data_IF_920292008918
#
_entry.id   IF_920292008918
#
_cell.length_a   1.000
_cell.length_b   1.000
_cell.length_c   1.000
_cell.angle_alpha   90.00
_cell.angle_beta   90.00
_cell.angle_gamma   90.00
#
_symmetry.space_group_name_H-M   'P 1'
#
loop_
_entity.id
_entity.type
_entity.pdbx_description
1 polymer ?
#
# COMPACT_ATOMS: atom_id res chain seq x y z
N UNK A 1 4.44 23.58 -22.15
CA UNK A 1 4.91 22.55 -22.75
C UNK A 1 4.65 21.28 -21.54
N UNK A 2 3.33 20.58 -21.85
CA UNK A 2 3.12 19.48 -20.99
C UNK A 2 3.88 17.73 -21.07
N UNK A 3 4.82 17.91 -20.27
CA UNK A 3 5.62 16.49 -20.35
C UNK A 3 4.93 15.33 -19.74
N UNK A 4 4.49 14.36 -20.99
CA UNK A 4 3.40 13.55 -20.59
C UNK A 4 4.79 11.86 -20.34
N UNK A 5 4.92 11.59 -19.14
CA UNK A 5 5.59 10.78 -18.75
C UNK A 5 5.19 9.49 -19.86
N UNK A 6 6.49 9.17 -20.23
CA UNK A 6 6.46 8.35 -21.29
C UNK A 6 6.22 6.58 -20.92
N UNK A 7 5.42 5.74 -21.40
CA UNK A 7 5.36 4.38 -20.67
C UNK A 7 6.69 3.91 -20.59
N UNK A 8 7.43 3.39 -19.90
CA UNK A 8 8.42 2.61 -19.80
C UNK A 8 7.91 1.50 -20.89
N UNK A 9 8.56 2.01 -21.45
CA UNK A 9 8.64 0.06 -22.65
C UNK A 9 9.13 -0.92 -21.57
N UNK A 10 8.21 -2.14 -21.12
CA UNK A 10 8.88 -3.06 -20.62
C UNK A 10 9.59 -4.10 -21.10
N UNK A 11 11.47 -4.06 -21.00
CA UNK A 11 12.42 -4.77 -22.04
C UNK A 11 12.77 -5.92 -21.03
N UNK A 12 12.36 -7.12 -21.26
CA UNK A 12 12.85 -8.11 -20.06
C UNK A 12 11.28 -9.14 -19.53
N UNK A 13 11.83 -10.02 -18.49
CA UNK A 13 10.69 -10.32 -17.84
C UNK A 13 9.74 -9.70 -16.93
N UNK A 14 8.61 -10.26 -16.92
CA UNK A 14 8.07 -8.85 -15.94
C UNK A 14 7.80 -9.55 -14.40
N UNK A 15 8.20 -8.39 -13.67
CA UNK A 15 8.53 -8.99 -11.99
C UNK A 15 7.30 -8.47 -11.67
N UNK A 16 6.63 -9.35 -10.81
CA UNK A 16 5.07 -9.64 -9.90
C UNK A 16 5.64 -9.30 -8.66
N UNK A 17 5.15 -8.63 -7.28
CA UNK A 17 5.12 -8.63 -6.22
C UNK A 17 3.45 -9.02 -5.66
N UNK A 18 3.56 -9.99 -4.96
CA UNK A 18 2.01 -10.55 -4.39
C UNK A 18 2.24 -10.67 -3.04
N UNK A 19 0.95 -10.02 -2.29
CA UNK A 19 0.86 -9.49 -0.69
C UNK A 19 -0.27 -10.63 -0.40
N UNK A 20 -0.11 -11.42 0.67
CA UNK A 20 -1.09 -12.02 1.23
C UNK A 20 -1.70 -11.30 2.53
N UNK A 21 -2.93 -11.60 2.58
CA UNK A 21 -4.08 -10.84 3.48
C UNK A 21 -3.33 -11.56 4.69
N UNK A 22 -3.42 -10.80 5.90
CA UNK A 22 -3.02 -11.55 7.23
C UNK A 22 -3.40 -10.97 8.18
N UNK A 23 -3.61 -9.55 8.17
CA UNK A 23 -3.71 -8.88 9.84
C UNK A 23 -2.09 -8.41 9.85
N UNK A 24 -2.09 -8.05 11.26
CA UNK A 24 -0.40 -7.86 12.04
C UNK A 24 0.87 -9.12 11.38
N UNK A 25 0.07 -10.16 10.85
CA UNK A 25 1.43 -11.24 9.83
C UNK A 25 1.88 -10.28 8.85
N UNK A 26 1.35 -9.39 8.01
CA UNK A 26 1.82 -8.23 7.21
C UNK A 26 3.33 -8.04 7.70
N UNK A 27 3.62 -7.37 9.47
CA UNK A 27 4.67 -7.06 9.18
C UNK A 27 5.98 -7.75 8.60
N UNK A 28 5.37 -9.36 8.99
CA UNK A 28 6.78 -10.68 8.06
C UNK A 28 7.16 -10.28 7.04
N UNK A 29 6.12 -9.66 6.57
CA UNK A 29 6.17 -9.58 4.74
C UNK A 29 7.19 -9.03 4.45
N UNK A 30 6.55 -7.74 5.20
CA UNK A 30 7.72 -6.16 5.21
C UNK A 30 8.86 -6.48 5.64
N UNK A 31 9.13 -6.72 6.87
CA UNK A 31 10.67 -7.64 7.39
C UNK A 31 11.38 -8.38 5.76
N UNK A 32 10.59 -9.46 5.51
CA UNK A 32 11.34 -10.29 4.13
C UNK A 32 11.86 -9.00 3.17
N UNK A 33 10.64 -8.34 2.55
CA UNK A 33 10.66 -7.36 1.27
C UNK A 33 12.16 -6.68 1.51
N UNK A 34 11.78 -5.91 3.09
CA UNK A 34 13.22 -4.97 3.36
C UNK A 34 14.59 -5.98 3.08
N UNK A 35 14.63 -7.07 3.92
CA UNK A 35 15.87 -7.74 3.55
C UNK A 35 16.50 -7.99 1.95
N UNK A 36 15.22 -8.56 1.22
CA UNK A 36 15.28 -8.48 -0.37
C UNK A 36 15.72 -6.82 -1.04
N UNK A 37 14.83 -5.84 -0.39
CA UNK A 37 15.44 -5.23 -1.15
C UNK A 37 17.06 -4.00 -0.58
N UNK A 38 17.82 -4.40 0.66
CA UNK A 38 18.41 -4.01 1.23
C UNK A 38 19.78 -4.96 0.38
N UNK A 39 19.72 -6.41 -0.05
CA UNK A 39 20.34 -7.17 -0.94
C UNK A 39 20.81 -6.43 -1.93
N UNK A 40 19.33 -6.27 -2.82
CA UNK A 40 19.25 -5.36 -4.47
C UNK A 40 20.46 -4.07 -4.14
N UNK A 41 19.80 -3.00 -3.16
CA UNK A 41 21.41 -2.41 -2.99
C UNK A 41 22.46 -2.53 -2.88
N UNK A 42 23.00 -3.72 -2.58
CA UNK A 42 24.13 -4.18 -1.96
C UNK A 42 24.68 -4.63 -3.37
N UNK A 43 23.58 -5.25 -3.88
CA UNK A 43 23.92 -6.26 -5.20
C UNK A 43 24.60 -5.38 -6.27
N UNK A 44 23.72 -3.92 -6.68
CA UNK A 44 23.91 -3.28 -7.22
C UNK A 44 24.53 -2.05 -6.81
N UNK A 45 24.72 -2.33 -5.83
CA UNK A 45 25.92 -0.33 -5.43
C UNK A 45 25.04 0.39 -5.42
N UNK A 46 23.88 0.59 -5.22
CA UNK A 46 22.94 2.05 -5.23
C UNK A 46 23.41 2.46 -3.84
N UNK A 47 23.53 3.74 -3.88
CA UNK A 47 23.04 5.13 -2.49
C UNK A 47 22.84 5.27 -1.80
N UNK A 48 21.35 5.41 -2.17
CA UNK A 48 19.64 5.00 -1.95
C UNK A 48 19.16 3.64 -1.96
N UNK A 49 18.32 3.62 -1.29
CA UNK A 49 17.45 2.09 -0.44
C UNK A 49 16.16 2.09 -1.94
N UNK A 50 16.62 1.33 -2.42
CA UNK A 50 15.58 1.17 -3.76
C UNK A 50 14.60 0.95 -3.43
N UNK A 51 13.10 1.10 -4.06
CA UNK A 51 12.18 1.04 -4.26
C UNK A 51 11.46 0.15 -4.14
N UNK A 52 10.26 -0.77 -3.73
CA UNK A 52 10.10 -2.10 -4.73
C UNK A 52 9.40 -1.55 -5.76
N UNK A 53 8.43 -0.22 -6.24
CA UNK A 53 7.62 0.06 -7.25
C UNK A 53 9.13 0.26 -8.27
N UNK A 54 10.19 0.71 -8.46
CA UNK A 54 11.46 0.34 -9.22
C UNK A 54 11.73 -1.20 -9.66
N UNK A 55 10.83 -1.99 -9.09
CA UNK A 55 11.60 -3.56 -9.71
C UNK A 55 10.70 -4.27 -9.77
N UNK A 56 9.35 -4.11 -9.16
CA UNK A 56 8.07 -4.86 -9.81
C UNK A 56 7.12 -4.03 -10.70
N UNK A 57 6.68 -4.75 -11.46
CA UNK A 57 5.53 -4.25 -12.85
C UNK A 57 4.59 -3.35 -12.10
N UNK A 58 4.46 -4.87 -11.23
CA UNK A 58 3.16 -4.69 -10.62
C UNK A 58 3.14 -5.33 -8.93
N UNK A 59 2.90 -4.63 -7.85
CA UNK A 59 2.35 -4.92 -6.74
C UNK A 59 0.67 -5.31 -6.79
N UNK A 60 0.18 -6.33 -5.95
CA UNK A 60 -0.83 -6.70 -5.63
C UNK A 60 -0.87 -7.53 -4.30
N UNK A 61 -2.25 -7.19 -3.80
CA UNK A 61 -2.65 -7.86 -2.34
C UNK A 61 -4.13 -7.80 -2.45
N UNK A 62 -4.36 -8.86 -1.12
CA UNK A 62 -5.71 -8.37 -0.81
C UNK A 62 -5.67 -8.61 0.88
N UNK A 63 -7.34 -7.94 1.09
CA UNK A 63 -7.24 -7.63 2.43
C UNK A 63 -6.05 -6.63 3.01
N UNK A 64 -5.27 -7.13 3.91
CA UNK A 64 -4.07 -6.09 4.48
C UNK A 64 -2.65 -6.18 3.51
N UNK A 65 -2.62 -7.16 2.70
CA UNK A 65 -1.79 -6.95 1.51
C UNK A 65 -1.80 -5.89 0.77
N UNK A 66 -3.12 -5.82 -0.05
CA UNK A 66 -3.32 -4.68 -0.42
C UNK A 66 -3.58 -3.43 0.14
N UNK A 67 -3.29 -3.12 1.33
CA UNK A 67 -2.72 -1.85 1.76
C UNK A 67 -1.30 -1.90 1.87
N UNK A 68 -0.69 -3.03 1.89
CA UNK A 68 0.66 -2.44 1.63
C UNK A 68 1.15 -2.61 0.49
N UNK A 69 0.44 -3.36 -0.40
CA UNK A 69 0.43 -2.71 -1.97
C UNK A 69 0.46 -1.52 -2.07
N UNK A 70 -0.40 -0.89 -1.67
CA UNK A 70 -0.69 0.83 -1.49
C UNK A 70 0.45 1.35 -0.75
N UNK A 71 1.05 1.29 0.03
CA UNK A 71 1.98 1.49 0.65
C UNK A 71 3.23 1.65 -0.12
N UNK A 72 4.03 0.26 -1.07
CA UNK A 72 4.71 0.34 -1.19
C UNK A 72 4.90 1.03 -3.02
N UNK A 73 3.52 0.43 -3.97
CA UNK A 73 3.39 0.94 -4.95
C UNK A 73 2.29 2.34 -5.45
N UNK A 74 1.58 2.30 -4.20
CA UNK A 74 1.27 4.09 -4.93
C UNK A 74 1.60 5.07 -4.07
N UNK A 75 2.22 4.82 -2.70
CA UNK A 75 2.91 5.98 -1.93
C UNK A 75 4.76 5.69 -2.66
N UNK A 76 4.81 4.69 -3.08
CA UNK A 76 6.05 4.74 -3.39
C UNK A 76 7.40 4.94 -2.40
N UNK A 77 6.51 3.93 -1.10
CA UNK A 77 7.84 4.07 0.32
C UNK A 77 8.58 2.77 -0.53
N UNK A 78 9.75 3.44 0.72
CA UNK A 78 10.58 1.89 0.35
C UNK A 78 9.82 0.83 1.51
N UNK A 79 10.64 -0.44 1.37
CA UNK A 79 10.00 -1.37 2.59
C UNK A 79 10.04 -0.89 4.05
N UNK A 80 11.16 -0.26 4.59
CA UNK A 80 11.43 -0.04 5.69
C UNK A 80 10.03 1.24 6.14
N UNK A 81 10.09 1.88 5.18
CA UNK A 81 9.13 2.86 5.45
C UNK A 81 7.47 2.38 5.51
N UNK A 82 7.06 1.71 4.80
CA UNK A 82 5.92 0.65 4.50
C UNK A 82 6.06 -0.02 5.79
N UNK A 83 6.74 -0.30 6.07
CA UNK A 83 6.97 -1.21 7.84
C UNK A 83 6.24 0.16 9.51
N UNK A 84 6.86 0.86 8.71
CA UNK A 84 6.85 1.73 9.82
C UNK A 84 4.94 2.23 9.87
N UNK A 85 4.78 2.60 9.11
CA UNK A 85 3.34 3.34 8.52
C UNK A 85 2.33 1.82 8.68
N UNK A 86 2.71 0.79 8.50
CA UNK A 86 1.77 -0.60 8.59
C UNK A 86 1.71 -0.21 10.00
N UNK A 87 2.55 -0.42 10.69
CA UNK A 87 2.79 -0.87 12.53
C UNK A 87 1.62 0.55 13.11
N UNK A 88 2.28 1.97 12.35
CA UNK A 88 1.08 2.82 13.47
C UNK A 88 -0.72 2.96 13.03
N UNK A 89 -0.38 1.94 11.52
CA UNK A 89 -1.82 1.93 11.57
C UNK A 89 -2.45 0.45 11.65
N UNK A 90 -1.73 -0.74 11.87
CA UNK A 90 -2.17 -1.71 13.10
C UNK A 90 -2.27 -1.18 14.06
N UNK A 91 -1.47 -0.47 15.09
CA UNK A 91 -2.04 0.34 16.60
C UNK A 91 -3.28 1.00 16.81
N UNK A 92 -3.89 1.20 15.16
CA UNK A 92 -4.85 2.23 15.47
C UNK A 92 -6.05 1.32 15.03
N UNK A 93 -5.71 0.11 14.37
CA UNK A 93 -7.01 -0.57 14.17
C UNK A 93 -7.19 -1.59 14.83
N UNK A 94 -6.19 -2.11 15.04
CA UNK A 94 -6.23 -3.31 16.53
C UNK A 94 -6.30 -3.22 18.10
N UNK A 95 -6.27 -1.83 18.45
CA UNK A 95 -6.64 -1.68 19.35
C UNK A 95 -8.04 -1.73 20.37
N UNK A 96 -7.54 -2.18 21.62
CA UNK A 96 -8.57 -2.53 22.14
C UNK A 96 -9.78 -2.18 22.25
N UNK A 97 -9.83 -0.92 22.25
CA UNK A 97 -10.89 0.10 22.38
C UNK A 97 -11.85 -0.05 21.26
N UNK A 98 -11.45 -0.32 20.16
CA UNK A 98 -11.75 -0.88 18.40
C UNK A 98 -12.71 -1.97 18.38
N UNK A 99 -12.59 -2.60 19.87
CA UNK A 99 -13.34 -4.18 19.26
C UNK A 99 -14.58 -4.12 19.19
N UNK A 100 -15.41 -3.80 17.87
CA UNK A 100 -17.05 -4.25 18.48
C UNK A 100 -17.08 -5.19 19.54
N UNK A 101 -18.30 -5.14 20.27
CA UNK A 101 -18.99 -5.56 20.94
C UNK A 101 -19.59 -7.48 20.73
N UNK A 102 -19.48 -8.50 21.40
CA UNK A 102 -19.79 -9.26 20.86
C UNK A 102 -21.33 -9.94 20.11
N UNK A 103 -22.10 -8.86 20.68
CA UNK A 103 -23.36 -8.87 20.06
C UNK A 103 -23.52 -8.21 18.64
N UNK A 104 -22.67 -7.48 18.20
CA UNK A 104 -22.58 -6.61 16.88
C UNK A 104 -21.42 -6.90 15.95
N UNK A 105 -20.39 -8.02 16.51
CA UNK A 105 -19.67 -8.68 15.96
C UNK A 105 -20.22 -10.07 15.31
N UNK A 106 -21.58 -10.31 15.45
CA UNK A 106 -22.34 -11.59 15.04
C UNK A 106 -23.05 -11.28 13.84
N UNK A 107 -23.77 -10.32 13.51
CA UNK A 107 -23.81 -9.21 12.18
C UNK A 107 -22.96 -8.00 11.56
N UNK A 108 -21.74 -8.14 12.35
CA UNK A 108 -20.82 -6.82 11.21
C UNK A 108 -19.46 -7.21 11.48
N UNK A 109 -18.66 -6.89 10.73
CA UNK A 109 -17.11 -7.18 11.07
C UNK A 109 -16.66 -6.94 12.58
N UNK A 110 -15.68 -7.42 13.11
CA UNK A 110 -14.60 -7.50 14.23
C UNK A 110 -14.19 -6.13 14.46
N UNK A 111 -13.85 -4.81 13.49
CA UNK A 111 -13.63 -3.77 13.23
C UNK A 111 -14.07 -2.99 12.88
N UNK A 112 -14.58 -1.54 13.54
CA UNK A 112 -15.33 -0.42 12.88
C UNK A 112 -14.31 0.04 11.53
N UNK A 113 -15.37 -0.02 10.45
CA UNK A 113 -15.54 0.69 8.90
C UNK A 113 -14.49 1.75 9.08
N UNK A 114 -15.43 3.10 10.10
CA UNK A 114 -15.02 4.37 10.35
C UNK A 114 -13.53 4.26 10.65
N UNK A 115 -13.04 3.41 11.71
CA UNK A 115 -11.77 3.78 12.23
C UNK A 115 -10.53 3.56 11.06
N UNK A 116 -10.98 2.83 10.11
CA UNK A 116 -10.23 2.15 8.95
C UNK A 116 -9.84 3.09 8.38
N UNK A 117 -11.23 4.06 8.09
CA UNK A 117 -11.34 5.02 7.36
C UNK A 117 -10.40 6.30 7.45
N UNK A 118 -10.60 6.61 8.50
CA UNK A 118 -9.76 7.66 9.37
C UNK A 118 -8.13 7.31 9.16
N UNK A 119 -7.85 6.24 9.79
CA UNK A 119 -6.52 5.86 10.03
C UNK A 119 -5.78 5.71 8.39
N UNK A 120 -6.24 5.53 7.52
CA UNK A 120 -6.10 5.43 5.95
C UNK A 120 -5.82 7.32 5.56
N UNK A 121 -6.72 7.75 5.76
CA UNK A 121 -6.72 9.24 5.63
C UNK A 121 -5.49 9.59 6.63
N UNK A 122 -5.54 9.68 7.78
CA UNK A 122 -4.46 10.43 8.28
C UNK A 122 -2.93 9.66 7.89
N UNK A 123 -2.97 8.33 7.44
CA UNK A 123 -1.59 7.42 6.45
C UNK A 123 -1.15 8.49 5.40
N UNK A 124 -2.04 8.80 4.31
CA UNK A 124 -2.17 9.38 3.39
C UNK A 124 -1.84 10.75 3.43
N UNK A 125 -2.87 11.57 4.52
CA UNK A 125 -1.84 13.06 4.80
C UNK A 125 -0.68 13.30 5.29
N UNK A 126 0.11 12.07 6.21
CA UNK A 126 1.59 12.19 6.40
C UNK A 126 2.66 11.54 5.59
N UNK A 127 2.08 10.72 4.58
CA UNK A 127 3.02 11.01 3.43
C UNK A 127 3.51 11.78 2.27
N UNK A 128 3.06 12.94 2.63
CA UNK A 128 3.43 14.12 1.82
C UNK A 128 2.97 13.55 0.65
N UNK A 129 2.53 12.71 -0.07
CA UNK A 129 1.50 12.81 -1.27
C UNK A 129 -0.20 13.01 -1.26
N UNK A 130 -0.03 14.12 -0.76
CA UNK A 130 -1.82 14.23 -0.41
C UNK A 130 -2.37 14.68 -2.09
N UNK A 131 -3.10 13.73 -2.35
CA UNK A 131 -3.87 13.59 -3.80
C UNK A 131 -4.89 15.02 -3.32
N UNK A 132 -5.60 15.60 -4.04
CA UNK A 132 -6.43 16.55 -3.75
C UNK A 132 -7.81 15.27 -3.93
N UNK A 133 -8.86 15.45 -3.42
CA UNK A 133 -9.97 14.58 -3.47
C UNK A 133 -10.82 14.73 -5.04
N UNK A 134 -9.77 15.51 -5.83
CA UNK A 134 -10.06 15.87 -7.17
C UNK A 134 -9.49 14.92 -8.09
N UNK A 135 -8.23 14.34 -7.29
CA UNK A 135 -7.23 13.00 -8.54
C UNK A 135 -7.76 11.60 -7.71
N UNK A 136 -8.47 11.72 -6.67
CA UNK A 136 -9.21 10.47 -6.34
C UNK A 136 -10.20 9.99 -6.94
N UNK A 137 -11.30 11.12 -7.50
CA UNK A 137 -12.52 10.79 -8.01
C UNK A 137 -12.50 10.53 -9.21
N UNK A 138 -10.85 11.45 -9.58
CA UNK A 138 -10.91 11.01 -11.66
C UNK A 138 -10.89 10.11 -12.12
N UNK A 139 -10.33 9.11 -11.18
CA UNK A 139 -10.52 7.19 -11.61
C UNK A 139 -11.78 6.17 -11.60
N UNK A 140 -12.99 7.04 -11.17
CA UNK A 140 -14.08 6.57 -10.99
C UNK A 140 -14.89 7.16 -12.29
N UNK A 141 -15.12 8.61 -12.35
CA UNK A 141 -15.28 8.84 -13.92
C UNK A 141 -14.71 7.93 -15.31
N UNK A 142 -13.76 7.80 -15.60
CA UNK A 142 -13.30 7.36 -16.84
C UNK A 142 -14.03 5.70 -17.08
N UNK A 143 -14.08 4.89 -15.94
CA UNK A 143 -14.64 3.53 -15.98
C UNK A 143 -16.49 4.17 -16.45
N UNK A 144 -16.92 5.34 -16.24
CA UNK A 144 -18.54 5.18 -16.97
C UNK A 144 -18.76 5.63 -18.13
N UNK A 145 -17.45 6.24 -18.87
CA UNK A 145 -18.02 6.95 -20.14
C UNK A 145 -17.45 5.98 -21.30
N UNK A 146 -17.17 4.59 -21.07
CA UNK A 146 -17.07 3.63 -21.91
C UNK A 146 -17.49 2.28 -22.31
N UNK A 147 -19.37 2.55 -21.69
CA UNK A 147 -20.00 1.83 -22.10
C UNK A 147 -21.54 2.43 -21.69
N UNK A 148 -21.58 2.62 -23.13
CA UNK A 148 -22.96 2.80 -24.23
C UNK A 148 -23.17 3.55 -24.95
#
# INVERSE_FOLDING_TARGET
MSNAKRKKDIVGPVNLLSLDGGGIRGVSQLIILDEIMKRIKQRENLDEMPKPCDYFHLIGGSGTGGIIALLLGRLNLTAEDALKEYIVLLEQIFHQSNRTSRLVSKEGGSYKALTMEVAMKHLIARSGQGLSQEELMRQNDEEHLGKT
#
